data_IF_818461451612
#
_entry.id   IF_818461451612
#
_cell.length_a   1.000
_cell.length_b   1.000
_cell.length_c   1.000
_cell.angle_alpha   90.00
_cell.angle_beta   90.00
_cell.angle_gamma   90.00
#
_symmetry.space_group_name_H-M   'P 1'
#
loop_
_entity.id
_entity.type
_entity.pdbx_description
1 polymer ?
#
# COMPACT_ATOMS: atom_id res chain seq x y z
N UNK A 1 -22.87 -32.07 -29.64
CA UNK A 1 -23.43 -32.37 -28.19
C UNK A 1 -22.36 -33.42 -27.45
N UNK A 2 -21.28 -32.18 -27.27
CA UNK A 2 -20.32 -32.90 -26.58
C UNK A 2 -20.06 -31.76 -25.16
N UNK A 3 -20.65 -32.73 -24.17
CA UNK A 3 -20.04 -32.63 -22.70
C UNK A 3 -18.60 -32.51 -21.96
N UNK A 4 -18.20 -31.20 -22.17
CA UNK A 4 -17.26 -31.24 -21.77
C UNK A 4 -17.43 -32.02 -19.60
N UNK A 5 -16.96 -32.80 -19.79
CA UNK A 5 -16.75 -33.33 -18.26
C UNK A 5 -15.55 -33.00 -17.46
N UNK A 6 -15.73 -32.16 -17.23
CA UNK A 6 -14.76 -30.77 -15.85
C UNK A 6 -14.13 -32.32 -14.83
N UNK A 7 -13.49 -33.23 -14.99
CA UNK A 7 -12.45 -33.44 -14.01
C UNK A 7 -12.24 -32.53 -13.45
N UNK A 8 -12.44 -32.75 -11.50
CA UNK A 8 -12.18 -31.74 -10.76
C UNK A 8 -10.84 -31.56 -10.21
N UNK A 9 -10.19 -31.32 -11.54
CA UNK A 9 -8.86 -30.67 -11.50
C UNK A 9 -8.66 -29.78 -9.96
N UNK A 10 -7.44 -30.41 -9.13
CA UNK A 10 -7.08 -29.51 -7.89
C UNK A 10 -6.47 -27.92 -8.49
N UNK A 11 -6.94 -27.34 -9.41
CA UNK A 11 -6.49 -25.91 -10.12
C UNK A 11 -7.26 -24.97 -9.29
N UNK A 12 -8.44 -25.11 -8.86
CA UNK A 12 -9.72 -24.53 -8.39
C UNK A 12 -9.51 -23.83 -7.15
N UNK A 13 -8.12 -23.68 -6.33
CA UNK A 13 -7.89 -22.30 -4.77
C UNK A 13 -8.10 -21.37 -5.55
N UNK A 14 -7.52 -21.18 -6.75
CA UNK A 14 -6.75 -19.12 -7.11
C UNK A 14 -8.28 -18.72 -7.81
N UNK A 15 -9.69 -19.35 -7.46
CA UNK A 15 -10.82 -18.43 -7.84
C UNK A 15 -11.57 -18.11 -6.23
N UNK A 16 -10.58 -17.25 -5.65
CA UNK A 16 -11.07 -16.90 -4.63
C UNK A 16 -12.38 -15.58 -4.88
N UNK A 17 -13.54 -16.27 -4.80
CA UNK A 17 -14.68 -15.41 -4.80
C UNK A 17 -14.32 -14.13 -3.80
N UNK A 18 -13.75 -14.28 -2.89
CA UNK A 18 -13.26 -12.98 -2.24
C UNK A 18 -12.48 -11.74 -2.62
N UNK A 19 -11.70 -12.18 -3.72
CA UNK A 19 -10.70 -11.70 -4.25
C UNK A 19 -11.29 -10.30 -5.52
N UNK A 20 -13.17 -10.81 -5.67
CA UNK A 20 -13.84 -10.18 -6.37
C UNK A 20 -13.39 -8.56 -6.31
N UNK A 21 -13.94 -8.45 -5.18
CA UNK A 21 -13.90 -6.79 -4.33
C UNK A 21 -12.40 -6.27 -4.93
N UNK A 22 -11.68 -6.97 -4.70
CA UNK A 22 -10.15 -6.33 -5.35
C UNK A 22 -9.83 -6.18 -6.40
N UNK A 23 -10.30 -6.91 -7.65
CA UNK A 23 -10.75 -6.73 -8.72
C UNK A 23 -11.46 -5.80 -9.21
N UNK A 24 -12.34 -5.45 -8.64
CA UNK A 24 -13.79 -4.28 -9.26
C UNK A 24 -13.04 -3.19 -8.74
N UNK A 25 -12.60 -3.01 -7.26
CA UNK A 25 -12.03 -1.79 -7.17
C UNK A 25 -11.32 -1.16 -8.14
N UNK A 26 -10.31 -2.38 -8.45
CA UNK A 26 -9.09 -1.33 -9.71
C UNK A 26 -9.47 -1.68 -11.10
N UNK A 27 -10.45 -2.13 -11.49
CA UNK A 27 -11.49 -2.08 -12.93
C UNK A 27 -11.93 -0.56 -12.65
N UNK A 28 -12.57 -0.69 -11.72
CA UNK A 28 -12.99 0.76 -11.21
C UNK A 28 -12.23 2.25 -11.21
N UNK A 29 -11.23 1.89 -10.66
CA UNK A 29 -10.07 2.73 -10.88
C UNK A 29 -9.21 3.60 -11.93
N UNK A 30 -9.23 2.17 -12.82
CA UNK A 30 -8.68 1.82 -14.20
C UNK A 30 -9.91 3.13 -15.17
N UNK A 31 -11.12 2.68 -14.99
CA UNK A 31 -12.04 3.78 -15.91
C UNK A 31 -12.39 4.98 -15.62
N UNK A 32 -12.15 5.34 -14.41
CA UNK A 32 -11.77 6.67 -14.12
C UNK A 32 -10.74 7.46 -14.40
N UNK A 33 -9.70 6.39 -14.34
CA UNK A 33 -7.96 7.24 -14.59
C UNK A 33 -8.07 7.53 -16.43
N UNK A 34 -8.95 6.47 -17.25
CA UNK A 34 -9.03 6.42 -18.81
C UNK A 34 -10.21 7.83 -18.78
N UNK A 35 -11.35 8.24 -17.84
CA UNK A 35 -12.52 8.68 -17.90
C UNK A 35 -11.86 10.11 -18.13
N UNK A 36 -10.62 10.32 -16.85
CA UNK A 36 -10.06 11.56 -16.89
C UNK A 36 -8.64 11.81 -18.11
N UNK A 37 -8.36 11.02 -18.84
CA UNK A 37 -7.31 10.97 -19.40
C UNK A 37 -8.30 12.24 -20.70
N UNK A 38 -7.17 13.17 -20.96
CA UNK A 38 -7.38 14.51 -21.98
C UNK A 38 -7.89 14.29 -23.58
N UNK A 39 -7.34 12.96 -23.76
CA UNK A 39 -7.83 12.31 -24.72
C UNK A 39 -8.25 11.19 -25.42
N UNK A 40 -9.63 10.77 -25.70
CA UNK A 40 -9.99 9.11 -25.65
C UNK A 40 -9.48 7.88 -26.68
N UNK A 41 -8.70 8.55 -27.26
CA UNK A 41 -7.27 7.83 -27.74
C UNK A 41 -6.14 7.42 -27.25
N UNK A 42 -5.71 7.65 -25.76
CA UNK A 42 -4.71 7.34 -24.92
C UNK A 42 -4.87 5.88 -24.38
N UNK A 43 -4.02 5.18 -25.25
CA UNK A 43 -3.83 3.41 -24.56
C UNK A 43 -2.88 3.64 -23.33
N UNK A 44 -3.65 3.15 -21.99
CA UNK A 44 -2.70 2.97 -20.84
C UNK A 44 -1.95 1.60 -21.24
N UNK A 45 -0.97 1.32 -20.74
CA UNK A 45 0.09 0.28 -20.94
C UNK A 45 -0.07 0.00 -18.81
N UNK A 46 -0.95 -1.48 -19.19
CA UNK A 46 -0.92 -1.98 -18.02
C UNK A 46 -0.15 -3.26 -17.67
N UNK A 47 0.12 -3.40 -16.59
CA UNK A 47 1.45 -4.58 -16.32
C UNK A 47 0.94 -5.08 -15.30
N UNK A 48 -0.23 -6.52 -15.30
CA UNK A 48 -0.19 -7.33 -14.36
C UNK A 48 1.43 -8.32 -13.65
N UNK A 49 1.93 -7.75 -12.70
CA UNK A 49 2.88 -8.40 -12.71
C UNK A 49 3.08 -10.36 -12.60
N UNK A 50 1.94 -10.74 -11.86
CA UNK A 50 1.91 -11.66 -11.12
C UNK A 50 0.28 -12.57 -11.30
N UNK A 51 0.23 -12.54 -13.47
CA UNK A 51 -1.18 -12.40 -13.87
C UNK A 51 -1.78 -14.17 -13.48
N UNK A 52 -1.16 -15.58 -13.26
CA UNK A 52 -1.88 -16.53 -12.38
C UNK A 52 -2.61 -17.35 -13.69
N UNK A 53 -4.09 -17.07 -13.65
CA UNK A 53 -4.74 -17.85 -14.97
C UNK A 53 -5.20 -16.11 -15.69
N UNK A 54 -4.56 -15.31 -15.39
CA UNK A 54 -5.08 -14.19 -16.41
C UNK A 54 -5.98 -13.39 -16.48
N UNK A 55 -6.89 -13.91 -15.61
CA UNK A 55 -8.37 -13.36 -15.34
C UNK A 55 -8.35 -12.02 -14.89
N UNK A 56 -7.25 -11.71 -14.25
CA UNK A 56 -7.05 -9.56 -13.93
C UNK A 56 -6.58 -9.13 -15.32
N UNK A 57 -5.70 -9.49 -16.04
CA UNK A 57 -5.26 -8.88 -17.28
C UNK A 57 -6.66 -9.05 -18.38
N UNK A 58 -7.24 -9.95 -18.38
CA UNK A 58 -8.62 -10.29 -19.51
C UNK A 58 -9.49 -9.09 -18.98
N UNK A 59 -9.62 -9.07 -17.27
CA UNK A 59 -10.93 -8.06 -17.03
C UNK A 59 -10.26 -6.86 -17.64
N UNK A 60 -9.06 -6.00 -17.48
CA UNK A 60 -8.70 -5.30 -17.47
C UNK A 60 -8.98 -4.51 -19.34
N UNK A 61 -8.02 -5.88 -19.78
CA UNK A 61 -8.93 -5.37 -21.36
C UNK A 61 -10.22 -5.12 -21.54
N UNK A 62 -11.10 -6.24 -21.22
CA UNK A 62 -12.85 -6.18 -21.80
C UNK A 62 -13.56 -5.42 -21.28
N UNK A 63 -13.07 -4.63 -19.95
CA UNK A 63 -13.90 -4.01 -18.95
C UNK A 63 -13.39 -2.45 -19.17
N UNK A 64 -11.93 -1.73 -19.21
CA UNK A 64 -11.59 -0.51 -19.01
C UNK A 64 -11.53 -0.30 -20.90
N UNK A 65 -11.61 -1.62 -21.40
CA UNK A 65 -11.38 -0.88 -23.17
C UNK A 65 -9.57 -0.54 -23.34
N UNK A 66 -8.85 -1.48 -22.86
CA UNK A 66 -7.81 -1.02 -22.37
C UNK A 66 -6.94 -2.24 -23.82
N UNK A 67 -5.94 -1.55 -24.40
CA UNK A 67 -4.86 -1.95 -25.30
C UNK A 67 -3.56 -2.57 -24.37
N UNK A 68 -3.52 -3.84 -24.23
CA UNK A 68 -2.33 -4.68 -23.81
C UNK A 68 -1.57 -4.62 -25.07
N UNK A 69 -0.72 -3.56 -25.06
CA UNK A 69 1.10 -3.45 -25.53
C UNK A 69 1.96 -4.27 -25.26
N UNK A 70 2.43 -5.41 -25.46
CA UNK A 70 3.61 -5.35 -24.96
C UNK A 70 4.71 -4.17 -25.44
N UNK A 71 5.63 -3.88 -24.57
CA UNK A 71 6.00 -2.49 -24.67
C UNK A 71 7.20 -2.38 -25.14
N UNK A 72 7.60 -1.73 -26.14
CA UNK A 72 8.12 -1.02 -26.60
C UNK A 72 9.58 0.22 -25.77
N UNK A 73 8.97 0.27 -24.55
CA UNK A 73 9.59 1.71 -23.84
C UNK A 73 9.47 0.40 -22.73
N UNK A 74 10.04 1.20 -21.93
CA UNK A 74 10.19 0.82 -20.42
C UNK A 74 9.91 0.66 -19.00
N UNK A 75 8.61 1.67 -19.59
CA UNK A 75 7.95 2.29 -18.39
C UNK A 75 6.26 1.47 -18.39
N UNK A 76 5.23 1.39 -17.26
CA UNK A 76 4.50 1.56 -17.54
C UNK A 76 3.38 2.54 -17.09
N UNK A 77 2.12 2.49 -17.33
CA UNK A 77 1.34 3.94 -16.35
C UNK A 77 -0.36 2.99 -15.28
N UNK A 78 -0.59 1.85 -15.73
CA UNK A 78 -0.17 1.29 -14.63
C UNK A 78 0.69 -0.50 -13.69
N UNK A 79 0.55 -0.50 -12.70
CA UNK A 79 1.30 -2.22 -12.48
C UNK A 79 0.36 -2.41 -11.44
N UNK A 80 0.04 -3.60 -11.86
CA UNK A 80 -0.53 -4.56 -10.52
C UNK A 80 0.19 -5.27 -9.60
N UNK A 81 0.37 -5.55 -8.89
CA UNK A 81 0.67 -6.43 -7.80
C UNK A 81 0.50 -7.45 -6.82
N UNK A 82 0.14 -8.25 -7.24
CA UNK A 82 -0.94 -9.62 -6.29
C UNK A 82 -0.12 -10.41 -6.01
N UNK A 83 1.05 -10.59 -5.92
CA UNK A 83 1.77 -12.09 -4.71
C UNK A 83 1.01 -12.89 -3.65
N UNK A 84 0.99 -13.82 -3.84
CA UNK A 84 0.78 -14.70 -2.24
C UNK A 84 1.52 -14.53 -1.21
N UNK A 85 1.06 -13.80 -0.52
CA UNK A 85 2.15 -13.41 1.06
C UNK A 85 2.38 -11.78 0.96
N UNK A 86 3.59 -11.29 1.21
CA UNK A 86 4.04 -9.94 1.26
C UNK A 86 4.28 -9.61 -0.61
N UNK A 87 3.61 -8.10 -0.21
CA UNK A 87 4.25 -7.15 -1.40
C UNK A 87 5.23 -6.15 -1.44
N UNK A 88 6.16 -6.58 -0.31
CA UNK A 88 7.34 -5.71 -0.04
C UNK A 88 8.68 -6.05 -1.32
N UNK A 89 8.96 -7.19 -1.41
CA UNK A 89 9.94 -7.72 -2.39
C UNK A 89 9.70 -6.88 -4.14
N UNK A 90 8.48 -6.68 -4.12
CA UNK A 90 7.65 -6.34 -5.80
C UNK A 90 7.71 -4.87 -5.66
N UNK A 91 7.60 -3.95 -4.70
CA UNK A 91 7.44 -2.52 -4.46
C UNK A 91 8.51 -1.81 -5.33
N UNK A 92 9.98 -2.01 -4.92
CA UNK A 92 11.25 -1.53 -5.50
C UNK A 92 11.14 -1.35 -6.68
N UNK A 93 10.83 -2.66 -7.31
CA UNK A 93 10.54 -2.71 -9.21
C UNK A 93 9.64 -2.24 -9.60
N UNK A 94 8.55 -2.13 -9.04
CA UNK A 94 7.34 -1.15 -9.71
C UNK A 94 7.51 0.16 -9.42
N UNK A 95 8.28 0.76 -7.87
CA UNK A 95 7.78 1.95 -8.04
C UNK A 95 8.64 2.83 -9.07
N UNK A 96 10.24 1.96 -9.27
CA UNK A 96 11.23 1.81 -10.55
C UNK A 96 10.50 2.30 -11.95
N UNK A 97 10.05 1.44 -12.35
CA UNK A 97 9.38 0.83 -13.47
C UNK A 97 7.86 1.89 -14.10
N UNK A 98 7.56 2.23 -12.80
CA UNK A 98 6.27 3.02 -13.00
C UNK A 98 6.71 4.12 -13.94
N UNK A 99 5.93 5.14 -14.84
CA UNK A 99 5.52 6.02 -15.44
C UNK A 99 5.41 7.21 -14.61
N UNK A 100 5.99 8.73 -14.22
CA UNK A 100 5.25 9.91 -13.37
C UNK A 100 4.06 9.46 -13.55
N UNK A 101 3.60 9.88 -12.49
CA UNK A 101 1.57 10.02 -12.57
C UNK A 101 1.18 8.81 -12.22
N UNK A 102 1.73 7.65 -12.74
CA UNK A 102 1.21 6.39 -12.89
C UNK A 102 0.81 5.89 -11.82
N UNK A 103 -0.21 4.70 -11.54
CA UNK A 103 -0.83 3.70 -10.98
C UNK A 103 -0.33 2.60 -9.96
N UNK A 104 0.34 2.71 -8.93
CA UNK A 104 0.92 1.35 -8.66
C UNK A 104 -0.68 0.89 -8.01
N UNK A 105 -1.12 -0.64 -8.18
CA UNK A 105 -2.01 -1.34 -7.46
C UNK A 105 -1.41 -2.30 -6.51
N UNK A 106 -1.47 -2.50 -5.38
CA UNK A 106 -0.09 -3.46 -4.46
C UNK A 106 -1.41 -4.22 -3.54
N UNK A 107 -1.26 -5.57 -3.71
CA UNK A 107 -2.17 -6.38 -2.50
C UNK A 107 -0.84 -7.08 -1.17
N UNK A 108 -1.23 -7.07 -0.43
CA UNK A 108 -0.63 -8.31 0.84
C UNK A 108 -1.62 -8.86 1.25
N UNK A 109 -1.15 -10.21 1.57
CA UNK A 109 -2.21 -11.12 1.66
C UNK A 109 -1.49 -11.66 3.68
N UNK A 110 -0.24 -10.96 3.59
CA UNK A 110 0.10 -11.59 5.26
C UNK A 110 0.16 -10.30 6.39
N UNK A 111 -1.41 -10.38 6.58
CA UNK A 111 -1.86 -10.35 7.65
C UNK A 111 -1.50 -10.57 9.06
N UNK A 112 -1.20 -11.88 8.53
CA UNK A 112 -0.17 -12.24 10.49
C UNK A 112 1.00 -11.57 10.52
N UNK A 113 2.12 -11.15 9.38
CA UNK A 113 2.77 -10.42 9.76
C UNK A 113 2.30 -8.84 10.30
N UNK A 114 1.92 -8.33 9.15
CA UNK A 114 1.55 -6.47 9.56
C UNK A 114 0.70 -6.41 10.97
N UNK A 115 -0.22 -7.44 11.47
CA UNK A 115 -0.88 -7.11 12.68
C UNK A 115 -0.24 -7.56 13.91
N UNK A 116 1.28 -8.18 13.29
CA UNK A 116 2.24 -8.54 15.17
C UNK A 116 1.49 -9.11 15.96
N UNK A 117 0.85 -10.34 15.59
CA UNK A 117 0.68 -11.57 16.71
C UNK A 117 1.83 -11.95 17.42
N UNK A 118 2.63 -12.18 16.66
CA UNK A 118 3.45 -12.96 17.00
C UNK A 118 5.15 -12.18 17.55
N UNK A 119 6.28 -12.80 18.09
CA UNK A 119 7.27 -12.04 18.15
C UNK A 119 8.47 -12.53 16.87
N UNK A 120 7.49 -13.51 16.17
CA UNK A 120 8.48 -13.85 14.89
C UNK A 120 8.04 -12.85 13.84
N UNK A 121 6.84 -12.36 13.87
CA UNK A 121 6.00 -11.81 13.15
C UNK A 121 6.67 -10.26 12.99
N UNK A 122 6.89 -9.68 14.56
CA UNK A 122 7.48 -8.38 14.42
C UNK A 122 8.89 -8.41 13.31
N UNK A 123 9.83 -9.87 13.72
CA UNK A 123 10.70 -9.71 13.07
C UNK A 123 10.77 -9.15 11.25
N UNK A 124 9.78 -10.57 11.32
CA UNK A 124 9.33 -10.65 10.30
C UNK A 124 8.80 -9.12 9.11
N UNK A 125 8.06 -8.49 9.81
CA UNK A 125 7.45 -7.37 9.28
C UNK A 125 8.84 -6.16 9.38
N UNK A 126 9.67 -6.15 10.25
CA UNK A 126 10.52 -5.40 10.06
C UNK A 126 11.87 -5.58 8.75
N UNK A 127 12.18 -6.80 8.96
CA UNK A 127 13.07 -7.45 7.16
C UNK A 127 12.43 -7.12 6.17
N UNK A 128 10.95 -6.78 5.93
CA UNK A 128 9.85 -6.66 4.82
C UNK A 128 9.43 -5.45 4.59
N UNK A 129 9.64 -4.63 5.63
CA UNK A 129 8.99 -3.31 5.62
C UNK A 129 9.69 -1.82 6.05
N UNK A 130 10.59 -2.69 7.24
CA UNK A 130 11.17 -1.52 7.73
C UNK A 130 10.40 -1.17 8.80
N UNK A 131 9.27 -1.73 9.66
CA UNK A 131 8.33 -1.68 10.75
C UNK A 131 7.98 -2.62 11.46
N UNK A 132 7.85 -2.05 12.59
CA UNK A 132 7.43 -2.83 13.69
C UNK A 132 5.69 -3.06 14.06
N UNK A 133 4.96 -3.75 13.45
CA UNK A 133 3.56 -3.80 14.29
C UNK A 133 3.38 -3.62 15.19
N UNK A 134 2.43 -2.57 15.82
CA UNK A 134 1.80 -2.72 17.19
C UNK A 134 0.36 -3.73 17.57
N UNK A 135 0.09 -3.94 18.15
CA UNK A 135 -0.94 -4.91 18.49
C UNK A 135 -1.75 -4.04 19.02
N UNK A 136 -3.13 -3.01 17.85
CA UNK A 136 -3.84 -2.36 18.35
C UNK A 136 -5.16 -2.82 17.96
N UNK A 137 -6.38 -2.05 18.37
CA UNK A 137 -7.41 -2.37 17.56
C UNK A 137 -7.56 -1.63 16.40
N UNK A 138 -6.84 -0.99 16.01
CA UNK A 138 -6.95 -0.08 14.47
C UNK A 138 -6.08 -0.96 13.85
N UNK A 139 -5.08 -2.04 13.94
CA UNK A 139 -4.31 -2.81 13.66
C UNK A 139 -4.30 -2.93 11.92
N UNK A 140 -5.82 -2.63 11.30
CA UNK A 140 -5.52 -2.92 9.87
C UNK A 140 -5.43 -2.39 9.44
N UNK A 141 -5.88 -0.42 10.02
CA UNK A 141 -5.38 0.89 9.69
C UNK A 141 -3.44 0.91 9.74
N UNK A 142 -3.31 0.28 10.70
CA UNK A 142 -1.88 0.52 10.57
C UNK A 142 -1.33 -0.29 9.78
N UNK A 143 -1.35 -1.72 9.08
CA UNK A 143 -0.96 -2.41 8.28
C UNK A 143 -0.90 -1.62 6.86
N UNK A 144 -1.68 -1.11 6.75
CA UNK A 144 -1.96 0.45 5.40
C UNK A 144 -0.63 1.09 5.50
N UNK A 145 -0.76 1.62 7.09
CA UNK A 145 0.20 2.24 6.99
C UNK A 145 1.82 2.14 7.08
N UNK A 146 1.73 1.22 7.27
CA UNK A 146 3.49 -0.23 7.20
C UNK A 146 3.39 0.38 6.02
N UNK A 147 2.75 -0.32 4.97
CA UNK A 147 3.18 -0.78 3.30
C UNK A 147 3.84 0.50 3.04
N UNK A 148 2.35 1.78 3.00
CA UNK A 148 2.50 2.85 2.60
C UNK A 148 3.68 3.68 3.14
N UNK A 149 4.43 3.49 3.96
CA UNK A 149 5.46 3.93 4.91
C UNK A 149 6.88 2.83 4.44
N UNK A 150 6.84 1.74 3.83
CA UNK A 150 7.61 1.27 3.37
C UNK A 150 7.74 2.02 1.42
N UNK A 151 6.83 1.66 1.23
CA UNK A 151 6.80 2.47 -0.44
C UNK A 151 7.17 3.89 -0.66
N UNK A 152 6.87 4.34 0.69
CA UNK A 152 7.32 6.29 0.80
C UNK A 152 8.59 6.11 0.49
N UNK A 153 9.09 5.44 1.36
CA UNK A 153 10.76 5.33 1.49
C UNK A 153 11.56 4.68 0.87
N UNK A 154 10.66 3.60 -0.30
CA UNK A 154 11.64 3.38 -1.45
C UNK A 154 11.44 4.01 -2.45
N UNK A 155 10.29 4.95 -2.79
CA UNK A 155 9.78 6.40 -3.58
C UNK A 155 11.07 7.44 -3.30
N UNK A 156 10.97 7.93 -2.59
CA UNK A 156 12.19 8.58 -1.84
C UNK A 156 13.15 8.29 -2.45
N UNK A 157 14.20 7.24 -2.05
CA UNK A 157 15.61 6.92 -2.64
C UNK A 157 15.37 7.11 -4.27
N UNK A 158 14.79 6.92 -4.89
CA UNK A 158 13.97 7.50 -6.31
C UNK A 158 14.11 8.35 -6.70
N UNK A 159 13.95 9.48 -5.81
CA UNK A 159 13.81 11.14 -6.06
C UNK A 159 12.10 11.38 -6.83
N UNK A 160 11.16 10.13 -5.61
CA UNK A 160 9.83 10.40 -6.37
C UNK A 160 8.88 10.24 -4.49
N UNK A 161 7.54 10.95 -5.11
CA UNK A 161 6.67 10.27 -4.07
C UNK A 161 5.48 9.67 -4.32
N UNK A 162 4.86 9.31 -3.40
CA UNK A 162 3.75 8.33 -3.54
C UNK A 162 2.23 9.31 -3.08
N UNK A 163 1.95 9.07 -3.75
CA UNK A 163 0.28 9.76 -3.35
C UNK A 163 -1.26 8.71 -3.24
N UNK A 164 -1.12 8.05 -2.26
CA UNK A 164 -2.26 7.39 -2.13
C UNK A 164 -3.72 7.48 -2.53
N UNK A 165 -4.05 6.70 -3.68
CA UNK A 165 -5.63 7.33 -3.85
C UNK A 165 -6.68 6.58 -2.99
N UNK A 166 -6.61 5.08 -3.06
CA UNK A 166 -7.69 4.18 -2.16
C UNK A 166 -6.97 3.17 -1.48
N UNK A 167 -7.15 2.74 -0.25
CA UNK A 167 -6.43 1.64 0.56
C UNK A 167 -8.24 1.20 1.63
N UNK A 168 -7.62 -0.19 1.37
CA UNK A 168 -8.52 -1.04 1.74
C UNK A 168 -7.60 -2.31 2.79
N UNK A 169 -8.62 -2.15 3.58
CA UNK A 169 -8.09 -3.85 4.48
C UNK A 169 -9.62 -4.67 4.78
N UNK A 170 -9.16 -6.18 4.19
CA UNK A 170 -10.64 -6.69 4.11
C UNK A 170 -10.07 -7.87 4.40
N UNK A 171 -10.85 -8.59 5.61
CA UNK A 171 -10.87 -10.05 6.13
C UNK A 171 -9.33 -10.12 6.16
N UNK A 172 -8.48 -10.85 4.95
CA UNK A 172 -7.31 -11.15 5.77
C UNK A 172 -6.33 -10.66 4.51
N UNK A 173 -6.90 -9.68 3.83
CA UNK A 173 -5.79 -8.62 2.84
C UNK A 173 -5.94 -7.41 2.68
N UNK A 174 -4.93 -6.68 2.41
CA UNK A 174 -4.70 -5.06 2.33
C UNK A 174 -4.87 -5.20 0.88
N UNK A 175 -5.30 -4.24 0.20
CA UNK A 175 -5.30 -3.19 -1.07
C UNK A 175 -5.16 -2.28 -0.77
N UNK A 176 -4.06 -1.67 -1.71
CA UNK A 176 -3.16 -0.40 -1.98
C UNK A 176 -3.46 -0.19 -3.32
N UNK A 177 -4.00 1.26 -3.47
CA UNK A 177 -3.87 1.96 -4.68
C UNK A 177 -2.67 3.27 -4.44
N UNK A 178 -1.87 3.30 -4.96
CA UNK A 178 -1.27 4.90 -5.00
C UNK A 178 -0.55 5.19 -6.33
N UNK A 179 -0.37 6.72 -6.57
CA UNK A 179 0.13 6.93 -7.52
C UNK A 179 1.47 7.28 -7.05
N UNK A 180 2.49 7.24 -7.96
CA UNK A 180 4.07 7.91 -8.13
C UNK A 180 4.28 8.85 -9.10
N UNK A 181 4.81 9.82 -8.29
CA UNK A 181 5.17 10.85 -8.98
C UNK A 181 6.45 11.28 -8.82
N UNK A 182 6.67 12.08 -9.89
CA UNK A 182 8.51 12.70 -9.55
C UNK A 182 8.63 14.02 -8.93
N UNK A 183 9.51 14.11 -8.08
CA UNK A 183 10.01 15.03 -7.14
C UNK A 183 10.27 15.98 -8.18
N UNK A 184 10.26 17.38 -8.22
CA UNK A 184 11.50 18.04 -8.77
C UNK A 184 12.68 18.33 -7.87
N UNK A 185 13.47 18.76 -8.67
CA UNK A 185 14.76 18.79 -7.53
C UNK A 185 14.93 19.55 -6.68
N UNK A 186 14.07 20.75 -6.36
CA UNK A 186 14.30 21.63 -5.48
C UNK A 186 13.16 21.94 -4.36
N UNK A 187 12.15 20.72 -4.48
CA UNK A 187 11.05 20.60 -3.74
C UNK A 187 11.34 20.00 -2.18
N UNK A 188 11.06 20.40 -0.91
CA UNK A 188 10.69 19.66 0.15
C UNK A 188 11.08 18.28 0.01
N UNK A 189 11.17 17.21 0.73
CA UNK A 189 11.41 16.07 0.86
C UNK A 189 10.12 15.58 1.07
N UNK A 190 9.19 14.74 0.28
CA UNK A 190 8.07 14.59 0.29
C UNK A 190 7.06 13.23 1.33
N UNK A 191 8.35 12.85 2.26
CA UNK A 191 8.04 11.79 2.66
C UNK A 191 7.47 12.32 4.62
N UNK A 192 6.32 12.29 4.82
CA UNK A 192 5.24 12.44 5.84
C UNK A 192 5.40 10.93 6.63
N UNK A 193 6.59 10.71 6.85
CA UNK A 193 6.60 9.70 7.48
C UNK A 193 6.48 9.67 9.21
N UNK A 194 5.93 8.90 10.17
CA UNK A 194 5.63 9.07 11.38
C UNK A 194 6.39 8.00 12.19
N UNK A 195 6.53 7.75 13.25
CA UNK A 195 6.28 7.08 14.32
C UNK A 195 5.25 6.96 14.89
N UNK A 196 4.66 5.98 15.85
CA UNK A 196 3.55 5.78 16.56
C UNK A 196 4.00 5.81 17.55
N UNK A 197 3.64 6.06 18.64
CA UNK A 197 3.70 5.63 20.44
C UNK A 197 2.52 5.25 20.52
N UNK A 198 2.32 3.96 21.08
CA UNK A 198 1.03 3.76 21.68
C UNK A 198 1.05 3.06 23.28
N UNK A 199 -0.36 3.22 23.66
CA UNK A 199 -0.27 2.84 25.26
C UNK A 199 -0.71 1.25 24.96
N UNK A 200 -0.20 0.43 26.07
CA UNK A 200 -0.56 -0.91 26.07
C UNK A 200 -1.46 -0.75 27.23
N UNK A 201 -1.70 -0.10 27.76
CA UNK A 201 -3.33 -0.20 28.50
C UNK A 201 -4.31 0.82 28.20
N UNK A 202 -4.15 1.70 27.52
CA UNK A 202 -5.48 2.58 26.54
C UNK A 202 -5.24 2.45 25.27
N UNK A 203 -6.09 2.99 24.66
CA UNK A 203 -6.36 3.60 23.18
C UNK A 203 -5.36 4.92 22.78
N UNK A 204 -4.95 5.19 24.01
CA UNK A 204 -4.12 6.54 23.69
C UNK A 204 -2.66 6.37 22.54
N UNK A 205 -2.28 6.95 21.59
CA UNK A 205 -1.55 6.87 20.60
C UNK A 205 -1.12 8.40 20.14
N UNK A 206 0.28 8.54 20.11
CA UNK A 206 0.69 9.70 20.03
C UNK A 206 1.30 9.51 17.75
N UNK A 207 1.46 10.45 17.16
CA UNK A 207 2.33 10.19 15.89
C UNK A 207 3.28 11.33 16.44
N UNK A 208 4.78 10.96 15.90
CA UNK A 208 5.57 11.68 15.84
C UNK A 208 6.80 11.60 14.25
N UNK A 209 6.19 12.99 13.66
CA UNK A 209 6.71 13.17 12.17
C UNK A 209 7.94 13.10 12.55
N UNK A 210 8.29 12.46 11.26
CA UNK A 210 10.13 12.20 11.31
C UNK A 210 10.60 13.57 9.38
N UNK A 211 11.26 14.29 9.86
CA UNK A 211 12.27 14.78 8.93
C UNK A 211 11.65 16.23 8.62
N UNK A 212 10.93 16.74 10.02
CA UNK A 212 10.10 18.17 10.33
C UNK A 212 11.15 19.00 10.19
N UNK A 213 11.33 20.00 9.16
CA UNK A 213 12.30 20.82 9.70
C UNK A 213 11.14 21.99 9.80
N UNK A 214 11.87 22.41 11.39
CA UNK A 214 11.47 23.72 12.04
C UNK A 214 12.01 24.98 11.26
N UNK A 215 11.27 25.74 10.79
CA UNK A 215 11.79 26.93 9.87
C UNK A 215 12.06 27.90 10.93
N UNK A 216 12.15 27.93 11.71
CA UNK A 216 12.68 29.23 12.85
C UNK A 216 13.48 28.50 14.02
N UNK A 217 14.22 27.36 13.90
CA UNK A 217 15.36 27.25 15.17
C UNK A 217 16.59 26.16 14.36
N UNK A 218 17.54 26.56 14.39
CA UNK A 218 18.88 25.75 14.03
C UNK A 218 19.12 24.84 14.92
N UNK A 219 18.26 24.98 15.52
CA UNK A 219 18.58 23.64 17.25
C UNK A 219 18.01 22.40 16.02
N UNK A 220 18.94 21.36 16.35
CA UNK A 220 18.80 19.97 16.25
C UNK A 220 17.76 19.96 17.41
N UNK A 221 15.82 19.50 17.02
CA UNK A 221 15.18 18.94 18.06
C UNK A 221 15.88 18.80 19.20
N UNK A 222 15.64 19.16 20.53
CA UNK A 222 16.26 18.82 21.43
C UNK A 222 15.15 17.82 21.86
N UNK A 223 15.12 16.55 22.09
CA UNK A 223 14.57 15.14 22.45
C UNK A 223 13.75 15.36 24.14
N UNK A 224 13.82 16.80 24.47
CA UNK A 224 13.81 17.22 25.84
C UNK A 224 12.03 16.82 26.57
N UNK A 225 11.48 15.73 25.40
CA UNK A 225 9.56 16.04 25.55
C UNK A 225 8.74 14.49 24.94
N UNK A 226 9.71 13.18 24.90
CA UNK A 226 9.73 12.46 24.64
C UNK A 226 9.37 11.53 25.99
N UNK A 227 7.93 12.13 26.70
CA UNK A 227 7.29 11.05 27.62
C UNK A 227 7.34 9.98 27.02
N UNK A 228 8.48 8.55 27.61
CA UNK A 228 7.81 7.58 27.37
C UNK A 228 6.27 7.09 28.28
N UNK A 229 6.27 7.87 29.53
CA UNK A 229 4.56 7.46 29.86
C UNK A 229 3.62 8.06 29.21
N UNK A 230 2.40 6.93 29.26
CA UNK A 230 1.16 7.41 28.52
C UNK A 230 0.55 8.87 29.59
N UNK A 231 0.05 10.01 29.20
CA UNK A 231 -0.24 11.14 29.61
C UNK A 231 -1.57 10.86 30.37
N UNK A 232 -2.36 9.85 29.92
CA UNK A 232 -3.57 9.11 30.59
C UNK A 232 -3.83 8.29 31.16
N UNK A 233 -3.01 7.44 31.10
CA UNK A 233 -3.00 6.66 32.58
C UNK A 233 -1.22 5.80 33.17
N UNK A 234 -0.30 7.22 32.59
CA UNK A 234 0.88 6.40 33.22
C UNK A 234 1.86 5.90 32.95
N UNK A 235 1.21 4.45 32.18
CA UNK A 235 1.83 3.24 31.41
C UNK A 235 2.85 3.90 30.06
N UNK A 236 3.77 2.63 30.26
CA UNK A 236 4.77 2.74 29.12
C UNK A 236 3.97 2.47 27.56
N UNK A 237 4.76 3.79 26.92
CA UNK A 237 4.62 3.82 25.66
C UNK A 237 5.28 2.54 24.72
N UNK A 238 4.51 1.73 23.75
CA UNK A 238 5.36 0.60 23.14
C UNK A 238 5.58 1.63 21.93
N UNK A 239 6.59 1.81 21.20
CA UNK A 239 7.05 2.53 19.81
C UNK A 239 6.80 1.41 18.95
N UNK A 240 6.07 1.84 18.10
CA UNK A 240 6.17 1.54 16.66
C UNK A 240 7.11 1.84 15.71
N UNK A 241 7.61 1.30 14.55
CA UNK A 241 8.69 1.83 13.71
C UNK A 241 8.21 2.92 12.89
N UNK A 242 8.60 3.14 11.64
CA UNK A 242 8.33 4.28 10.39
C UNK A 242 7.15 3.72 9.66
N UNK A 243 6.41 4.60 9.31
CA UNK A 243 4.95 4.30 9.14
C UNK A 243 4.63 5.85 8.05
N UNK A 244 3.48 5.71 7.33
CA UNK A 244 3.30 6.97 6.62
C UNK A 244 2.38 7.50 7.14
N UNK A 245 2.64 9.26 7.47
CA UNK A 245 1.77 9.74 7.92
C UNK A 245 0.30 10.03 7.37
N UNK A 246 -0.67 9.82 7.48
CA UNK A 246 -2.02 10.48 6.75
C UNK A 246 -2.28 11.73 6.28
N UNK A 247 -2.56 11.49 4.89
CA UNK A 247 -2.56 13.28 4.36
C UNK A 247 -4.34 12.82 4.39
N UNK A 248 -4.94 14.41 4.87
CA UNK A 248 -6.40 14.28 4.96
C UNK A 248 -7.26 13.77 3.43
N UNK A 249 -6.39 14.12 2.07
CA UNK A 249 -7.14 13.35 0.96
C UNK A 249 -7.05 11.87 0.47
N UNK A 250 -6.77 10.79 1.55
CA UNK A 250 -6.54 9.53 0.88
C UNK A 250 -7.72 8.70 1.63
N UNK A 251 -8.81 8.40 0.81
CA UNK A 251 -9.65 7.54 1.48
C UNK A 251 -9.28 6.09 2.17
N UNK A 252 -9.47 6.10 3.30
CA UNK A 252 -9.16 5.21 4.11
C UNK A 252 -10.29 4.22 4.02
N UNK A 253 -10.95 3.51 3.49
CA UNK A 253 -11.91 2.53 4.03
C UNK A 253 -11.56 1.16 4.68
N UNK A 254 -11.73 1.28 5.92
CA UNK A 254 -11.75 0.16 6.77
C UNK A 254 -13.31 -0.69 6.68
N UNK A 255 -13.12 -1.78 5.79
CA UNK A 255 -14.18 -2.75 5.97
C UNK A 255 -14.07 -3.56 7.00
N UNK A 256 -14.65 -3.38 7.81
CA UNK A 256 -14.65 -3.81 9.62
C UNK A 256 -15.93 -4.65 9.21
N UNK A 257 -15.92 -5.85 8.63
CA UNK A 257 -17.06 -7.03 8.84
C UNK A 257 -17.85 -6.63 10.29
N UNK A 258 -19.04 -6.02 9.88
CA UNK A 258 -19.99 -5.67 11.36
C UNK A 258 -20.60 -7.42 11.15
N UNK A 259 -20.15 -7.71 12.44
CA UNK A 259 -20.73 -9.43 12.75
C UNK A 259 -19.86 -10.64 12.28
#
# INVERSE_FOLDING_TARGET
STRFDLLPCMLCSHLHAVQELQRDMTVLLLQHLQAKAASPSTHLRILDALSGCGIRAIRFVIITCVALRAARTTKFDVIDLDPFGACASLLASAIATVSSGGLICATDTDMHTLLGKTSHAHATCHAQYGAVPVTAAYGKELAIRIILGAAASLAAAHHRVIEPVLCTAVEFYVRLHFRVHNVPPNAPEPASLAIVHQCIRCAYFRLRPLGHTNSNDGSCDNDNGDSVACPVCGSSLQLSHRLRQGDDRSLHMDVTDVD
#
